data_IF_277020969238
#
_entry.id   IF_277020969238
#
_cell.length_a   1.000
_cell.length_b   1.000
_cell.length_c   1.000
_cell.angle_alpha   90.00
_cell.angle_beta   90.00
_cell.angle_gamma   90.00
#
_symmetry.space_group_name_H-M   'P 1'
#
loop_
_entity.id
_entity.type
_entity.pdbx_description
1 polymer ?
#
# COMPACT_ATOMS: atom_id res chain seq x y z
N UNK A 1 -14.62 11.26 -13.12
CA UNK A 1 -14.18 9.99 -13.08
C UNK A 1 -13.23 9.56 -11.87
N UNK A 2 -13.69 9.37 -10.88
CA UNK A 2 -13.20 8.66 -9.32
C UNK A 2 -12.64 7.68 -9.55
N UNK A 3 -11.26 7.75 -9.66
CA UNK A 3 -9.58 6.33 -9.91
C UNK A 3 -10.49 5.74 -8.89
N UNK A 4 -11.04 4.59 -8.94
CA UNK A 4 -10.93 3.40 -8.24
C UNK A 4 -9.81 3.24 -7.24
N UNK A 5 -9.40 3.04 -6.55
CA UNK A 5 -8.22 2.48 -5.61
C UNK A 5 -8.33 1.74 -6.03
N UNK A 6 -7.16 0.89 -5.82
CA UNK A 6 -6.34 -0.41 -7.00
C UNK A 6 -5.27 -1.08 -5.36
N UNK A 7 -5.35 -2.52 -5.38
CA UNK A 7 -4.26 -3.04 -4.43
C UNK A 7 -3.92 -3.79 -5.54
N UNK A 8 -2.35 -4.18 -5.58
CA UNK A 8 -1.55 -4.81 -6.22
C UNK A 8 -0.86 -5.40 -5.49
N UNK A 9 -0.42 -6.55 -5.82
CA UNK A 9 0.97 -7.30 -5.39
C UNK A 9 1.84 -7.76 -6.35
N UNK A 10 3.28 -7.01 -6.00
CA UNK A 10 4.68 -7.10 -7.08
C UNK A 10 5.25 -8.49 -6.43
N UNK A 11 6.05 -8.64 -7.68
CA UNK A 11 6.63 -9.96 -7.41
C UNK A 11 7.89 -10.05 -6.29
N UNK A 12 8.17 -8.30 -6.07
CA UNK A 12 8.97 -8.69 -4.40
C UNK A 12 7.90 -9.17 -3.11
N UNK A 13 7.15 -9.59 -3.48
CA UNK A 13 5.76 -9.56 -2.09
C UNK A 13 5.30 -8.15 -1.78
N UNK A 14 5.73 -6.96 -2.14
CA UNK A 14 5.22 -5.71 -1.79
C UNK A 14 3.63 -5.88 -2.24
N UNK A 15 3.01 -5.56 -0.91
CA UNK A 15 1.63 -4.88 -1.67
C UNK A 15 1.36 -3.26 -1.30
N UNK A 16 0.64 -2.95 -2.40
CA UNK A 16 0.72 -1.25 -2.60
C UNK A 16 -0.95 -1.18 -2.79
N UNK A 17 -1.72 -0.44 -2.36
CA UNK A 17 -2.88 0.33 -2.69
C UNK A 17 -2.31 1.79 -3.06
N UNK A 18 -3.04 2.10 -4.35
CA UNK A 18 -2.30 2.93 -5.17
C UNK A 18 -4.10 3.76 -5.82
N UNK A 19 -3.50 4.91 -5.69
CA UNK A 19 -4.46 6.06 -7.10
C UNK A 19 -3.40 6.18 -8.06
N UNK A 20 -4.24 5.94 -9.18
CA UNK A 20 -3.10 6.40 -10.45
C UNK A 20 -3.54 7.78 -10.76
N UNK A 21 -2.53 7.90 -11.27
CA UNK A 21 -2.61 9.47 -11.81
C UNK A 21 -2.11 9.17 -13.01
N UNK A 22 -3.18 8.81 -14.32
CA UNK A 22 -3.22 8.67 -15.39
C UNK A 22 -2.02 10.31 -16.16
N UNK A 23 -1.17 9.49 -16.60
CA UNK A 23 0.33 9.88 -17.44
C UNK A 23 0.96 9.11 -18.30
N UNK A 24 0.10 10.02 -19.54
CA UNK A 24 0.19 9.37 -20.95
C UNK A 24 1.77 8.49 -21.33
N UNK A 25 2.54 9.63 -20.79
CA UNK A 25 4.24 9.27 -21.25
C UNK A 25 4.30 8.16 -20.41
N UNK A 26 4.14 8.39 -19.29
CA UNK A 26 4.55 7.33 -17.97
C UNK A 26 3.59 6.10 -18.63
N UNK A 27 2.45 6.11 -18.81
CA UNK A 27 1.76 4.97 -18.98
C UNK A 27 2.24 4.06 -20.24
N UNK A 28 2.95 4.58 -21.45
CA UNK A 28 4.01 3.94 -23.04
C UNK A 28 4.86 3.75 -22.24
N UNK A 29 5.55 3.90 -21.17
CA UNK A 29 6.98 3.11 -20.51
C UNK A 29 6.58 1.92 -19.48
N UNK A 30 5.34 1.76 -19.40
CA UNK A 30 4.50 1.03 -18.35
C UNK A 30 4.75 1.30 -17.20
N UNK A 31 4.77 2.29 -16.69
CA UNK A 31 4.84 3.14 -15.35
C UNK A 31 4.08 3.47 -14.89
N UNK A 32 3.57 3.19 -13.60
CA UNK A 32 2.44 3.80 -12.78
C UNK A 32 2.61 4.50 -12.00
N UNK A 33 2.38 5.97 -11.73
CA UNK A 33 2.45 7.14 -11.20
C UNK A 33 0.94 7.63 -10.64
N UNK A 34 1.58 8.25 -9.18
CA UNK A 34 0.59 8.01 -8.67
C UNK A 34 0.39 7.90 -6.79
N UNK A 35 -0.13 8.65 -5.97
CA UNK A 35 -0.56 7.83 -4.55
C UNK A 35 -0.58 6.36 -4.12
N UNK A 36 0.31 6.03 -2.92
CA UNK A 36 0.52 4.69 -2.90
C UNK A 36 0.80 4.41 -1.48
N UNK A 37 0.10 3.98 -0.56
CA UNK A 37 0.51 3.55 0.52
C UNK A 37 0.75 1.76 0.59
N UNK A 38 1.87 1.63 0.92
CA UNK A 38 2.53 0.05 1.48
C UNK A 38 1.65 -0.74 2.61
N UNK A 39 0.88 -1.57 2.12
CA UNK A 39 0.15 -2.69 2.94
C UNK A 39 1.43 -3.48 3.45
N UNK A 40 1.33 -3.57 5.18
CA UNK A 40 2.26 -4.29 5.70
C UNK A 40 2.36 -4.22 7.32
N UNK A 41 2.45 -5.44 8.01
CA UNK A 41 2.61 -5.41 9.60
C UNK A 41 3.77 -6.16 9.48
N UNK A 42 4.69 -5.66 10.01
CA UNK A 42 5.80 -6.40 10.62
C UNK A 42 6.46 -6.81 11.83
N UNK A 43 6.53 -8.00 12.41
CA UNK A 43 6.69 -7.88 13.73
C UNK A 43 8.61 -7.87 13.73
N UNK A 44 9.02 -6.88 14.48
CA UNK A 44 10.11 -5.93 14.75
C UNK A 44 10.92 -7.06 15.88
N UNK A 45 11.79 -7.85 16.29
CA UNK A 45 12.47 -8.13 17.60
C UNK A 45 13.53 -7.30 17.26
N UNK A 46 13.91 -6.58 18.37
CA UNK A 46 15.51 -5.93 18.66
C UNK A 46 16.35 -6.28 20.20
N UNK A 47 17.06 -6.36 20.43
CA UNK A 47 17.55 -6.67 21.36
C UNK A 47 16.99 -6.26 22.91
N UNK A 48 16.39 -4.92 22.61
CA UNK A 48 15.96 -4.37 23.68
C UNK A 48 14.15 -4.24 23.91
N UNK A 49 13.04 -4.95 22.91
CA UNK A 49 11.84 -4.38 22.77
C UNK A 49 11.26 -5.56 21.13
N UNK A 50 10.24 -5.71 21.31
CA UNK A 50 9.86 -6.52 20.60
C UNK A 50 8.36 -5.45 20.04
N UNK A 51 7.95 -5.60 18.72
CA UNK A 51 7.24 -4.05 18.19
C UNK A 51 6.56 -4.61 16.92
N UNK A 52 5.06 -4.22 16.81
CA UNK A 52 4.83 -4.05 15.72
C UNK A 52 4.57 -2.60 14.73
N UNK A 53 5.69 -3.21 13.66
CA UNK A 53 5.53 -1.89 12.55
C UNK A 53 4.48 -2.32 11.35
N UNK A 54 3.52 -1.21 11.26
CA UNK A 54 2.65 -1.21 9.99
C UNK A 54 2.65 -0.05 9.27
N UNK A 55 1.71 -0.16 8.24
CA UNK A 55 1.56 0.99 7.07
C UNK A 55 1.16 2.46 8.06
N UNK A 56 2.52 3.42 7.29
CA UNK A 56 2.33 4.12 8.31
C UNK A 56 2.47 5.81 7.54
N UNK A 57 2.51 5.75 6.31
CA UNK A 57 2.23 6.98 5.36
C UNK A 57 1.50 6.61 4.14
N UNK A 58 1.00 7.63 3.28
CA UNK A 58 1.07 7.65 2.03
C UNK A 58 1.67 8.64 1.25
N UNK A 59 2.39 8.20 0.07
CA UNK A 59 3.08 8.77 -0.63
C UNK A 59 2.76 10.00 -1.19
N UNK A 60 3.66 10.89 -1.78
CA UNK A 60 2.96 12.08 -2.71
C UNK A 60 2.95 11.53 -3.90
N UNK A 61 2.30 12.15 -4.80
CA UNK A 61 2.54 11.65 -6.77
C UNK A 61 3.77 11.56 -6.75
N UNK A 62 4.04 9.90 -6.83
CA UNK A 62 5.45 9.54 -7.49
C UNK A 62 5.35 8.44 -8.18
N UNK A 63 6.58 7.89 -8.75
CA UNK A 63 6.59 6.72 -9.58
C UNK A 63 6.05 5.43 -8.54
N UNK A 64 5.25 4.96 -9.06
CA UNK A 64 5.14 3.39 -7.76
C UNK A 64 5.44 2.29 -8.18
N UNK A 65 5.24 1.67 -9.28
CA UNK A 65 5.98 0.70 -9.78
C UNK A 65 5.95 0.38 -11.35
N UNK A 66 6.33 -0.88 -11.76
CA UNK A 66 6.32 -0.86 -13.31
C UNK A 66 4.79 -1.77 -13.56
N UNK A 67 4.49 -1.94 -14.42
CA UNK A 67 3.66 -2.92 -14.78
C UNK A 67 4.09 -4.76 -14.68
N UNK A 68 5.37 -4.31 -15.57
CA UNK A 68 5.72 -5.62 -15.64
C UNK A 68 6.42 -6.22 -14.07
N UNK A 69 6.21 -5.68 -13.16
CA UNK A 69 6.46 -6.09 -12.06
C UNK A 69 5.58 -6.51 -10.48
N UNK A 70 4.25 -6.51 -11.81
CA UNK A 70 2.89 -6.93 -10.95
C UNK A 70 2.36 -8.10 -10.99
N UNK A 71 2.15 -8.94 -10.09
CA UNK A 71 1.70 -10.64 -10.08
C UNK A 71 0.29 -10.06 -9.94
N UNK A 72 -0.47 -9.78 -9.36
CA UNK A 72 -1.80 -9.47 -8.84
C UNK A 72 -2.25 -8.11 -8.68
N UNK A 73 -3.48 -7.76 -9.66
CA UNK A 73 -3.96 -6.63 -9.49
C UNK A 73 -5.59 -6.99 -9.21
N UNK A 74 -6.38 -5.97 -8.44
CA UNK A 74 -7.70 -6.17 -7.97
C UNK A 74 -7.87 -4.70 -7.67
N UNK A 75 -9.57 -4.54 -6.93
CA UNK A 75 -10.10 -3.46 -6.51
C UNK A 75 -9.75 -3.46 -4.79
N UNK A 76 -9.59 -2.63 -4.24
CA UNK A 76 -9.37 -1.92 -3.14
C UNK A 76 -10.86 -2.15 -2.25
N UNK A 77 -10.98 -3.04 -0.83
CA UNK A 77 -11.90 -3.66 -0.10
C UNK A 77 -11.76 -2.30 0.58
N UNK A 78 -13.29 -2.45 1.47
CA UNK A 78 -13.60 -1.46 2.80
C UNK A 78 -12.13 -0.76 3.66
N UNK A 79 -11.63 -2.06 3.83
CA UNK A 79 -10.67 -1.95 4.84
C UNK A 79 -9.66 -1.16 4.30
N UNK A 80 -9.25 -1.58 3.41
CA UNK A 80 -8.16 -0.61 2.19
C UNK A 80 -8.30 0.74 2.18
N UNK A 81 -9.36 0.79 1.56
CA UNK A 81 -9.53 2.38 1.39
C UNK A 81 -9.98 3.32 2.62
N UNK A 82 -10.26 2.18 3.65
CA UNK A 82 -10.12 3.38 4.98
C UNK A 82 -9.03 3.17 5.41
N UNK A 83 -7.85 2.26 5.26
CA UNK A 83 -6.49 2.86 5.57
C UNK A 83 -5.91 3.54 4.64
N UNK A 84 -6.21 3.89 2.96
CA UNK A 84 -5.34 4.64 2.38
C UNK A 84 -6.02 6.17 2.99
N UNK A 85 -7.36 6.37 3.10
CA UNK A 85 -7.68 7.55 3.19
C UNK A 85 -7.58 8.21 4.57
N UNK A 86 -7.23 7.01 5.48
CA UNK A 86 -6.66 7.70 6.82
C UNK A 86 -5.02 8.13 6.78
N UNK A 87 -4.47 7.44 5.76
CA UNK A 87 -3.02 7.68 5.65
C UNK A 87 -2.57 8.94 4.68
N UNK A 88 -3.49 9.44 3.69
CA UNK A 88 -3.33 10.23 2.83
C UNK A 88 -3.93 11.59 3.45
N UNK A 89 -4.68 11.35 4.54
CA UNK A 89 -5.38 12.90 5.66
C UNK A 89 -4.33 12.45 6.16
N UNK A 90 -3.50 12.03 6.43
CA UNK A 90 -2.51 12.21 7.91
C UNK A 90 -2.41 11.51 9.00
N UNK A 91 -3.98 10.70 9.07
CA UNK A 91 -4.29 10.13 10.68
C UNK A 91 -4.27 8.64 10.68
N UNK A 92 -3.84 8.54 11.85
CA UNK A 92 -2.86 7.26 12.61
C UNK A 92 -4.30 6.53 12.06
N UNK A 93 -3.57 4.90 12.12
CA UNK A 93 -4.26 3.84 12.10
C UNK A 93 -4.58 3.23 13.78
N UNK A 94 -6.25 2.79 13.65
CA UNK A 94 -6.24 2.36 14.62
C UNK A 94 -5.95 1.09 15.58
N UNK A 95 -6.60 0.06 15.96
CA UNK A 95 -6.61 -1.11 16.33
C UNK A 95 -7.56 -2.21 15.12
N UNK A 96 -8.50 -1.53 14.94
CA UNK A 96 -9.23 -2.22 13.52
C UNK A 96 -8.29 -2.06 12.06
N UNK A 97 -7.78 -1.35 12.02
CA UNK A 97 -7.07 -0.97 10.87
C UNK A 97 -5.74 -1.64 10.97
N UNK A 98 -4.96 -1.89 12.08
CA UNK A 98 -4.23 -3.21 12.26
C UNK A 98 -3.85 -4.40 12.84
N UNK A 99 -5.04 -4.48 13.29
CA UNK A 99 -6.03 -6.13 12.72
C UNK A 99 -5.76 -6.59 11.63
N UNK A 100 -6.56 -5.52 10.51
CA UNK A 100 -6.46 -6.14 9.58
C UNK A 100 -5.36 -6.15 8.87
N UNK A 101 -4.66 -5.52 9.13
CA UNK A 101 -2.73 -5.82 8.64
C UNK A 101 -2.36 -6.77 8.83
N UNK A 102 -2.09 -7.10 10.09
CA UNK A 102 -1.57 -7.98 10.97
C UNK A 102 -2.65 -9.95 10.29
N UNK A 103 -3.50 -9.87 9.91
CA UNK A 103 -4.93 -10.87 9.46
C UNK A 103 -3.94 -11.24 7.72
N UNK A 104 -3.61 -9.72 7.34
CA UNK A 104 -3.91 -9.84 5.56
C UNK A 104 -2.54 -9.50 5.09
N UNK A 105 -1.15 -9.28 6.07
CA UNK A 105 -0.60 -8.64 5.19
C UNK A 105 1.13 -8.61 6.43
N UNK A 106 0.73 -9.40 7.28
CA UNK A 106 1.95 -9.69 7.94
C UNK A 106 2.70 -10.18 7.37
N UNK A 107 4.65 -10.11 7.51
CA UNK A 107 5.32 -10.44 6.94
C UNK A 107 6.15 -10.95 8.03
N UNK A 108 7.06 -12.05 8.85
CA UNK A 108 7.56 -12.33 9.60
C UNK A 108 9.01 -11.55 8.56
N UNK A 109 9.63 -11.08 9.58
CA UNK A 109 11.16 -10.47 9.12
C UNK A 109 11.90 -11.01 9.71
#
# INVERSE_FOLDING_TARGET
MDSELEVITLKSGNNIIFKEIKNKFSNDLGIVYGNGVSLYANYITTEKTSSWQYSCFCTDPVKLFNLSNVINRRLANSSELTIFNKLSNNEKLDKNDKEYLKNNYRKEL
#
